data_IF_216019532591
#
_entry.id   IF_216019532591
#
_cell.length_a   1.000
_cell.length_b   1.000
_cell.length_c   1.000
_cell.angle_alpha   90.00
_cell.angle_beta   90.00
_cell.angle_gamma   90.00
#
_symmetry.space_group_name_H-M   'P 1'
#
loop_
_entity.id
_entity.type
_entity.pdbx_description
1 polymer ?
#
# COMPACT_ATOMS: atom_id res chain seq x y z
N UNK A 1 12.38 -10.13 11.29
CA UNK A 1 11.17 -8.88 11.02
C UNK A 1 10.98 -7.51 10.56
N UNK A 2 11.48 -6.57 11.04
CA UNK A 2 11.65 -5.91 11.44
C UNK A 2 11.65 -5.26 9.38
N UNK A 3 12.98 -5.32 8.93
CA UNK A 3 13.00 -4.85 7.04
C UNK A 3 12.25 -5.52 6.27
N UNK A 4 12.10 -7.14 6.76
CA UNK A 4 10.90 -7.50 5.39
C UNK A 4 9.35 -6.49 5.72
N UNK A 5 8.77 -6.49 6.97
CA UNK A 5 8.08 -5.20 7.31
C UNK A 5 8.02 -3.90 6.32
N UNK A 6 9.31 -3.22 6.68
CA UNK A 6 9.69 -2.09 5.73
C UNK A 6 9.55 -2.53 4.12
N UNK A 7 10.21 -3.19 3.53
CA UNK A 7 10.17 -3.85 2.19
C UNK A 7 9.24 -3.83 1.77
N UNK A 8 7.71 -4.71 2.37
CA UNK A 8 6.29 -4.74 2.25
C UNK A 8 5.83 -3.19 1.92
N UNK A 9 5.94 -2.49 3.31
CA UNK A 9 5.62 -0.93 3.23
C UNK A 9 5.50 -0.35 2.38
N UNK A 10 7.39 -0.69 1.91
CA UNK A 10 7.59 0.42 0.47
C UNK A 10 7.17 -0.37 -0.65
N UNK A 11 6.94 -1.71 -0.98
CA UNK A 11 6.31 -2.19 -2.13
C UNK A 11 4.65 -1.97 -2.21
N UNK A 12 4.01 -1.53 -1.21
CA UNK A 12 2.45 -1.92 -1.15
C UNK A 12 1.97 -0.01 -1.59
N UNK A 13 3.23 0.82 -0.87
CA UNK A 13 3.27 2.48 -1.10
C UNK A 13 3.28 2.22 -2.58
N UNK A 14 4.49 1.66 -3.07
CA UNK A 14 4.95 1.81 -4.73
C UNK A 14 3.45 1.85 -5.64
N UNK A 15 3.07 0.68 -5.52
CA UNK A 15 1.86 -0.19 -5.82
C UNK A 15 0.38 1.29 -6.14
N UNK A 16 0.35 1.61 -5.57
CA UNK A 16 -1.25 2.41 -5.79
C UNK A 16 -0.48 3.74 -6.69
N UNK A 17 0.63 4.28 -6.09
CA UNK A 17 1.54 5.28 -7.29
C UNK A 17 1.45 4.96 -8.23
N UNK A 18 2.08 4.11 -8.56
CA UNK A 18 1.97 3.14 -9.67
C UNK A 18 1.05 2.88 -10.94
N UNK A 19 -0.37 3.12 -10.10
CA UNK A 19 -1.95 2.60 -10.45
C UNK A 19 -2.12 3.94 -10.94
N UNK A 20 -1.85 4.82 -10.41
CA UNK A 20 -2.35 6.53 -10.44
C UNK A 20 -1.17 6.77 -11.85
N UNK A 21 -0.19 6.74 -11.86
CA UNK A 21 0.82 7.08 -12.88
C UNK A 21 0.33 6.31 -14.26
N UNK A 22 0.04 5.03 -13.88
CA UNK A 22 -0.88 4.63 -15.38
C UNK A 22 -1.60 5.23 -15.96
N UNK A 23 -2.61 5.89 -15.32
CA UNK A 23 -3.74 6.35 -15.37
C UNK A 23 -3.17 7.81 -16.42
N UNK A 24 -2.72 8.65 -15.70
CA UNK A 24 -1.89 9.24 -16.32
C UNK A 24 -1.00 9.31 -17.42
N UNK A 25 -0.36 8.56 -17.88
CA UNK A 25 0.14 7.82 -19.07
C UNK A 25 -0.59 7.79 -20.30
N UNK A 26 -1.25 6.75 -19.63
CA UNK A 26 -2.72 6.44 -20.52
C UNK A 26 -3.67 7.60 -21.67
N UNK A 27 -3.64 8.43 -20.52
CA UNK A 27 -4.40 9.90 -20.79
C UNK A 27 -5.78 10.08 -20.64
N UNK A 28 -5.69 8.68 -19.89
CA UNK A 28 -7.48 8.53 -19.74
C UNK A 28 -8.16 9.07 -18.82
N UNK A 29 -7.43 10.55 -18.65
CA UNK A 29 -8.07 11.70 -17.87
C UNK A 29 -8.46 11.58 -15.98
N UNK A 30 -8.72 12.39 -15.29
CA UNK A 30 -8.71 12.63 -13.91
C UNK A 30 -10.05 12.15 -13.97
N UNK A 31 -10.36 11.12 -13.75
CA UNK A 31 -12.03 10.19 -13.50
C UNK A 31 -11.97 10.18 -12.16
N UNK A 32 -13.42 10.38 -11.34
CA UNK A 32 -13.76 9.62 -10.09
C UNK A 32 -13.33 7.69 -9.96
N UNK A 33 -13.38 7.15 -10.90
CA UNK A 33 -13.34 5.79 -11.03
C UNK A 33 -11.56 5.64 -11.00
N UNK A 34 -10.69 6.44 -11.73
CA UNK A 34 -9.29 6.01 -11.63
C UNK A 34 -9.15 6.68 -10.24
N UNK A 35 -9.60 7.54 -9.64
CA UNK A 35 -9.13 7.76 -8.17
C UNK A 35 -9.96 6.72 -6.87
N UNK A 36 -11.05 6.24 -7.59
CA UNK A 36 -11.80 4.91 -6.60
C UNK A 36 -10.67 3.95 -6.85
N UNK A 37 -9.89 2.96 -7.77
CA UNK A 37 -9.42 2.69 -8.01
C UNK A 37 -8.04 2.29 -7.05
N UNK A 38 -7.39 3.85 -7.80
CA UNK A 38 -5.94 4.46 -7.03
C UNK A 38 -6.27 4.19 -5.14
N UNK A 39 -7.22 4.70 -5.08
CA UNK A 39 -7.72 4.34 -3.27
C UNK A 39 -7.92 3.58 -2.98
N UNK A 40 -8.56 2.36 -3.88
CA UNK A 40 -8.96 0.70 -3.09
C UNK A 40 -7.92 0.05 -3.27
N UNK A 41 -6.59 0.73 -4.31
CA UNK A 41 -5.51 -0.20 -4.46
C UNK A 41 -4.59 0.43 -2.69
N UNK A 42 -4.97 0.90 -2.40
CA UNK A 42 -4.23 1.31 -1.20
C UNK A 42 -4.20 0.49 0.07
N UNK A 43 -5.38 -0.43 0.07
CA UNK A 43 -6.15 -1.22 0.73
C UNK A 43 -4.43 -2.31 1.64
N UNK A 44 -4.29 -2.83 0.61
CA UNK A 44 -3.05 -3.73 0.95
C UNK A 44 -1.79 -3.07 1.85
N UNK A 45 -1.55 -1.72 2.11
CA UNK A 45 -0.18 -1.21 2.83
C UNK A 45 -1.19 -0.86 4.32
N UNK A 46 -2.52 -0.93 4.27
CA UNK A 46 -2.99 -1.21 5.55
C UNK A 46 -3.07 -2.09 6.12
N UNK A 47 -3.10 -3.30 5.61
CA UNK A 47 -3.65 -5.09 5.81
C UNK A 47 -2.11 -4.87 6.17
N UNK A 48 -0.39 -4.82 5.58
CA UNK A 48 0.27 -4.66 6.51
C UNK A 48 0.87 -4.05 7.56
N UNK A 49 0.41 -3.04 7.50
CA UNK A 49 0.42 -2.28 8.99
C UNK A 49 -0.21 -2.74 9.66
N UNK A 50 -1.73 -3.25 9.69
CA UNK A 50 -2.55 -3.88 11.10
C UNK A 50 -1.57 -5.48 11.23
N UNK A 51 -0.57 -6.02 10.56
CA UNK A 51 -0.21 -7.34 10.41
C UNK A 51 0.93 -6.93 11.33
N UNK A 52 1.72 -6.09 10.83
CA UNK A 52 2.84 -5.58 11.45
C UNK A 52 2.37 -5.03 13.55
N UNK A 53 1.07 -4.57 13.71
CA UNK A 53 0.91 -3.62 14.76
C UNK A 53 0.43 -4.83 15.22
N UNK A 54 -0.16 -6.34 14.89
CA UNK A 54 -0.42 -7.32 16.12
C UNK A 54 1.07 -8.44 16.11
N UNK A 55 1.38 -8.33 15.19
CA UNK A 55 2.82 -9.11 15.39
C UNK A 55 3.90 -8.28 16.31
N UNK A 56 3.70 -7.21 16.46
CA UNK A 56 4.67 -6.28 17.08
C UNK A 56 4.94 -6.52 18.51
N UNK A 57 3.01 -6.88 18.96
CA UNK A 57 2.54 -6.46 20.03
C UNK A 57 3.16 -7.79 20.93
N UNK A 58 3.35 -9.43 20.11
CA UNK A 58 4.09 -10.63 20.29
C UNK A 58 5.62 -10.57 20.58
N UNK A 59 6.44 -9.69 20.05
CA UNK A 59 7.78 -9.31 20.16
C UNK A 59 8.28 -8.67 21.57
N UNK A 60 7.37 -8.24 22.06
CA UNK A 60 7.93 -7.81 23.62
C UNK A 60 8.12 -8.50 24.72
N UNK A 61 7.46 -10.14 24.73
CA UNK A 61 7.96 -11.20 25.33
C UNK A 61 8.68 -11.80 25.42
N UNK A 62 10.41 -10.95 25.53
CA UNK A 62 11.92 -10.95 26.32
C UNK A 62 12.18 -10.37 27.28
#
# INVERSE_FOLDING_TARGET
MKNLFLLLQSLMIIFPIGIFFTYVIKGEGFTYEHYLVTAMSSIPFFLVLLIKYFLSGFDDDK
#
